data_IF_181616575455
#
_entry.id   IF_181616575455
#
_cell.length_a   1.000
_cell.length_b   1.000
_cell.length_c   1.000
_cell.angle_alpha   90.00
_cell.angle_beta   90.00
_cell.angle_gamma   90.00
#
_symmetry.space_group_name_H-M   'P 1'
#
loop_
_entity.id
_entity.type
_entity.pdbx_description
1 polymer ?
#
# COMPACT_ATOMS: atom_id res chain seq x y z
N UNK A 1 -100.67 -108.86 -12.21
CA UNK A 1 -99.69 -108.10 -11.56
C UNK A 1 -98.93 -107.33 -12.41
N UNK A 2 -99.02 -106.20 -11.30
CA UNK A 2 -98.68 -104.73 -11.89
C UNK A 2 -97.18 -104.71 -11.63
N UNK A 3 -96.30 -104.33 -12.74
CA UNK A 3 -95.21 -104.02 -12.74
C UNK A 3 -94.67 -103.10 -12.38
N UNK A 4 -93.87 -102.68 -10.82
CA UNK A 4 -93.37 -102.13 -10.00
C UNK A 4 -92.61 -101.41 -10.22
N UNK A 5 -91.89 -99.88 -10.29
CA UNK A 5 -90.64 -98.88 -10.80
C UNK A 5 -89.90 -99.76 -10.09
N UNK A 6 -88.69 -99.83 -10.31
CA UNK A 6 -87.10 -100.46 -9.78
C UNK A 6 -86.71 -99.17 -8.66
N UNK A 7 -86.28 -99.81 -7.59
CA UNK A 7 -85.83 -98.88 -6.65
C UNK A 7 -84.29 -98.54 -6.20
N UNK A 8 -83.69 -98.44 -5.76
CA UNK A 8 -82.06 -99.13 -4.89
C UNK A 8 -82.27 -100.43 -3.98
N UNK A 9 -83.83 -100.65 -3.55
CA UNK A 9 -83.57 -101.21 -2.55
C UNK A 9 -84.81 -102.69 -3.15
N UNK A 10 -85.17 -102.58 -4.06
CA UNK A 10 -86.48 -103.42 -4.68
C UNK A 10 -86.05 -103.53 -6.24
N UNK A 11 -86.25 -104.63 -6.78
CA UNK A 11 -86.67 -105.07 -8.50
C UNK A 11 -87.77 -104.46 -9.10
N UNK A 12 -87.84 -103.58 -9.95
CA UNK A 12 -88.74 -103.05 -10.57
C UNK A 12 -88.45 -102.95 -12.27
N UNK A 13 -89.12 -102.52 -12.52
CA UNK A 13 -89.22 -101.57 -14.17
C UNK A 13 -88.91 -100.33 -14.11
N UNK A 14 -88.08 -99.83 -15.11
CA UNK A 14 -87.44 -98.46 -15.46
C UNK A 14 -87.23 -98.47 -16.23
N UNK A 15 -87.85 -96.95 -16.84
CA UNK A 15 -87.41 -96.44 -18.14
C UNK A 15 -86.22 -95.58 -18.30
N UNK A 16 -85.24 -96.12 -19.42
CA UNK A 16 -84.18 -95.71 -19.91
C UNK A 16 -84.18 -94.09 -20.84
N UNK A 17 -83.05 -93.84 -20.14
CA UNK A 17 -82.71 -92.48 -21.15
C UNK A 17 -81.03 -92.66 -21.53
N UNK A 18 -81.06 -92.00 -22.60
CA UNK A 18 -79.44 -91.86 -23.07
C UNK A 18 -79.01 -90.14 -23.45
N UNK A 19 -80.02 -89.31 -23.12
CA UNK A 19 -79.49 -87.98 -22.72
C UNK A 19 -78.33 -87.90 -21.67
N UNK A 20 -77.42 -86.81 -21.99
CA UNK A 20 -76.11 -86.45 -21.58
C UNK A 20 -76.66 -85.58 -19.91
N UNK A 21 -77.39 -84.74 -20.54
CA UNK A 21 -77.68 -83.42 -20.04
C UNK A 21 -79.43 -83.54 -19.46
N UNK A 22 -80.31 -84.60 -19.10
CA UNK A 22 -81.05 -84.89 -18.46
C UNK A 22 -81.49 -84.50 -17.38
N UNK A 23 -82.62 -84.01 -17.12
CA UNK A 23 -82.76 -82.66 -15.35
C UNK A 23 -83.54 -84.28 -14.58
N UNK A 24 -84.47 -85.41 -15.13
CA UNK A 24 -85.44 -86.02 -15.17
C UNK A 24 -84.43 -86.77 -13.61
N UNK A 25 -85.02 -87.17 -12.65
CA UNK A 25 -85.06 -88.35 -11.62
C UNK A 25 -85.35 -89.36 -11.68
N UNK A 26 -86.54 -89.58 -12.16
CA UNK A 26 -87.25 -90.91 -12.75
C UNK A 26 -86.88 -91.75 -13.80
N UNK A 27 -86.25 -91.34 -13.99
CA UNK A 27 -85.41 -91.88 -15.74
C UNK A 27 -84.45 -92.79 -14.91
N UNK A 28 -83.94 -94.34 -15.54
CA UNK A 28 -82.71 -94.72 -15.26
C UNK A 28 -81.51 -94.18 -16.15
N UNK A 29 -80.19 -93.70 -16.48
CA UNK A 29 -79.42 -93.50 -17.39
C UNK A 29 -78.64 -94.92 -17.75
N UNK A 30 -78.88 -94.72 -18.97
CA UNK A 30 -77.88 -95.98 -19.68
C UNK A 30 -76.28 -96.11 -19.69
N UNK A 31 -76.38 -97.17 -20.04
CA UNK A 31 -74.27 -97.09 -20.12
C UNK A 31 -74.16 -95.77 -21.05
N UNK A 32 -74.78 -96.19 -22.10
CA UNK A 32 -74.20 -95.17 -23.36
C UNK A 32 -74.11 -93.74 -22.91
N UNK A 33 -75.13 -93.03 -21.63
CA UNK A 33 -75.47 -92.11 -21.13
C UNK A 33 -73.94 -91.59 -20.19
N UNK A 34 -73.84 -92.46 -19.57
CA UNK A 34 -72.73 -92.49 -18.54
C UNK A 34 -71.18 -92.69 -18.93
N UNK A 35 -71.06 -93.65 -19.97
CA UNK A 35 -69.69 -93.26 -20.90
C UNK A 35 -69.95 -91.77 -21.69
N UNK A 36 -70.30 -91.66 -22.59
CA UNK A 36 -70.71 -90.52 -22.63
C UNK A 36 -70.07 -88.93 -21.87
N UNK A 37 -70.79 -89.42 -20.59
CA UNK A 37 -70.80 -87.94 -19.61
C UNK A 37 -69.30 -87.96 -19.06
N UNK A 38 -68.80 -89.43 -18.59
CA UNK A 38 -67.39 -89.59 -18.29
C UNK A 38 -66.29 -89.58 -19.27
N UNK A 39 -66.56 -89.70 -20.50
CA UNK A 39 -65.67 -89.02 -21.41
C UNK A 39 -65.49 -87.92 -21.59
N UNK A 40 -66.54 -86.77 -21.90
CA UNK A 40 -66.76 -85.80 -21.30
C UNK A 40 -65.88 -85.03 -20.37
N UNK A 41 -65.89 -85.53 -19.29
CA UNK A 41 -65.38 -85.33 -17.94
C UNK A 41 -64.10 -85.16 -18.05
N UNK A 42 -63.56 -86.72 -18.56
CA UNK A 42 -62.50 -87.18 -18.47
C UNK A 42 -61.33 -85.65 -19.91
N UNK A 43 -61.83 -84.97 -20.40
CA UNK A 43 -61.72 -84.59 -21.65
C UNK A 43 -61.76 -83.11 -21.10
N UNK A 44 -62.15 -82.73 -20.23
CA UNK A 44 -62.59 -81.18 -19.71
C UNK A 44 -61.09 -80.43 -19.68
N UNK A 45 -60.13 -80.84 -18.80
CA UNK A 45 -58.60 -80.47 -18.87
C UNK A 45 -58.00 -82.12 -19.45
N UNK A 46 -57.29 -81.34 -20.82
CA UNK A 46 -56.42 -82.48 -21.22
C UNK A 46 -55.40 -82.13 -20.47
N UNK A 47 -54.44 -83.07 -20.64
CA UNK A 47 -53.26 -83.50 -19.76
C UNK A 47 -52.28 -82.43 -20.66
N UNK A 48 -52.27 -81.94 -22.01
CA UNK A 48 -51.31 -81.44 -22.89
C UNK A 48 -51.89 -79.72 -22.68
N UNK A 49 -52.54 -79.28 -22.21
CA UNK A 49 -52.68 -77.91 -21.63
C UNK A 49 -51.85 -77.71 -20.45
N UNK A 50 -51.43 -76.19 -20.74
CA UNK A 50 -50.09 -75.82 -19.76
C UNK A 50 -50.57 -73.98 -19.49
N UNK A 51 -50.10 -73.65 -18.17
CA UNK A 51 -49.86 -72.13 -18.31
C UNK A 51 -48.26 -72.04 -18.53
N UNK A 52 -47.97 -71.54 -19.14
CA UNK A 52 -46.47 -71.23 -19.09
C UNK A 52 -45.54 -72.28 -18.83
N UNK A 53 -45.99 -73.53 -19.79
CA UNK A 53 -45.04 -74.62 -19.96
C UNK A 53 -45.39 -75.54 -18.85
N UNK A 54 -46.17 -75.40 -17.31
CA UNK A 54 -46.51 -76.33 -16.72
C UNK A 54 -47.63 -76.63 -16.62
N UNK A 55 -47.83 -77.97 -16.73
CA UNK A 55 -48.93 -79.24 -16.92
C UNK A 55 -50.50 -78.98 -16.01
N UNK A 56 -51.51 -78.56 -16.04
CA UNK A 56 -52.46 -78.73 -15.36
C UNK A 56 -52.98 -80.09 -14.38
N UNK A 57 -51.54 -80.82 -13.74
CA UNK A 57 -51.87 -81.95 -13.27
C UNK A 57 -52.31 -81.71 -11.69
N UNK A 58 -51.52 -80.10 -10.91
CA UNK A 58 -51.79 -80.60 -9.69
C UNK A 58 -51.50 -78.64 -9.80
N UNK A 59 -51.97 -78.32 -8.52
CA UNK A 59 -51.91 -77.10 -7.94
C UNK A 59 -50.61 -76.36 -9.09
N UNK A 60 -51.10 -75.06 -9.37
CA UNK A 60 -49.67 -74.44 -10.26
C UNK A 60 -49.26 -73.15 -9.18
N UNK A 61 -47.98 -73.16 -9.42
CA UNK A 61 -47.56 -71.92 -8.43
C UNK A 61 -46.11 -71.56 -9.87
N UNK A 62 -46.65 -70.31 -9.93
CA UNK A 62 -46.17 -69.27 -10.85
C UNK A 62 -44.74 -68.60 -9.93
N UNK A 63 -43.26 -68.14 -10.35
CA UNK A 63 -43.11 -67.22 -10.02
C UNK A 63 -42.65 -66.50 -10.79
N UNK A 64 -42.01 -65.18 -10.67
CA UNK A 64 -41.60 -64.03 -11.21
C UNK A 64 -40.31 -64.97 -12.79
N UNK A 65 -39.57 -66.09 -12.19
CA UNK A 65 -39.10 -66.76 -13.29
C UNK A 65 -40.05 -67.51 -14.47
N UNK A 66 -40.87 -67.92 -13.90
CA UNK A 66 -41.72 -68.63 -15.18
C UNK A 66 -42.19 -67.42 -15.94
N UNK A 67 -42.52 -66.13 -16.06
CA UNK A 67 -42.78 -65.20 -16.95
C UNK A 67 -41.80 -64.01 -17.43
N UNK A 68 -40.70 -64.40 -16.69
CA UNK A 68 -39.63 -63.85 -17.24
C UNK A 68 -39.75 -62.70 -16.91
N UNK A 69 -40.29 -61.91 -15.86
CA UNK A 69 -40.25 -60.60 -14.74
C UNK A 69 -39.21 -60.61 -13.72
N UNK A 70 -38.77 -59.57 -13.17
CA UNK A 70 -37.76 -59.19 -12.58
C UNK A 70 -38.06 -59.70 -11.24
N UNK A 71 -37.43 -60.19 -10.64
CA UNK A 71 -37.48 -60.90 -9.30
C UNK A 71 -38.49 -59.67 -8.00
N UNK A 72 -39.15 -60.32 -7.26
CA UNK A 72 -39.65 -59.39 -5.69
C UNK A 72 -38.88 -58.99 -4.93
N UNK A 73 -37.61 -60.16 -5.08
CA UNK A 73 -37.00 -60.45 -3.92
C UNK A 73 -35.31 -60.84 -4.26
N UNK A 74 -34.71 -61.56 -3.64
CA UNK A 74 -33.57 -61.75 -3.39
C UNK A 74 -33.41 -63.48 -4.64
N UNK A 75 -32.88 -62.50 -5.48
CA UNK A 75 -31.95 -63.49 -6.66
C UNK A 75 -30.79 -64.63 -6.67
N UNK A 76 -29.98 -64.54 -5.51
CA UNK A 76 -29.24 -65.57 -5.33
C UNK A 76 -28.10 -64.63 -3.98
N UNK A 77 -27.22 -65.36 -4.04
CA UNK A 77 -25.94 -64.69 -3.02
C UNK A 77 -24.68 -65.00 -3.95
N UNK A 78 -23.52 -63.86 -3.85
CA UNK A 78 -22.37 -64.08 -4.59
C UNK A 78 -21.46 -63.17 -3.36
N UNK A 79 -20.37 -64.14 -3.60
CA UNK A 79 -19.47 -63.58 -2.89
C UNK A 79 -18.18 -62.26 -3.73
N UNK A 80 -17.84 -61.67 -3.47
CA UNK A 80 -17.33 -60.47 -3.90
C UNK A 80 -16.06 -61.39 -4.20
N UNK A 81 -15.26 -61.90 -3.13
CA UNK A 81 -13.96 -62.65 -3.61
C UNK A 81 -13.81 -63.62 -4.54
N UNK A 82 -15.04 -63.97 -5.04
CA UNK A 82 -15.11 -64.75 -6.38
C UNK A 82 -15.75 -64.13 -7.62
N UNK A 83 -15.81 -62.06 -7.56
CA UNK A 83 -15.91 -61.49 -8.26
C UNK A 83 -17.38 -60.86 -8.61
N UNK A 84 -17.91 -61.52 -7.53
CA UNK A 84 -20.02 -61.10 -7.26
C UNK A 84 -20.42 -61.48 -8.31
N UNK A 85 -21.65 -61.27 -8.51
CA UNK A 85 -22.32 -60.95 -9.87
C UNK A 85 -21.92 -61.32 -11.12
N UNK A 86 -21.63 -62.04 -11.73
CA UNK A 86 -21.26 -62.13 -13.48
C UNK A 86 -22.23 -61.61 -13.80
N UNK A 87 -21.58 -60.93 -15.31
CA UNK A 87 -22.16 -59.84 -16.11
C UNK A 87 -23.49 -60.74 -16.54
N UNK A 88 -23.48 -61.86 -17.14
CA UNK A 88 -24.39 -62.86 -17.78
C UNK A 88 -25.47 -63.16 -16.81
N UNK A 89 -25.25 -62.60 -15.57
CA UNK A 89 -26.26 -63.30 -14.23
C UNK A 89 -27.83 -63.07 -15.21
N UNK A 90 -28.62 -63.86 -14.48
CA UNK A 90 -30.18 -63.38 -15.10
C UNK A 90 -30.35 -62.10 -14.04
N UNK A 91 -31.43 -61.24 -14.70
CA UNK A 91 -32.10 -59.90 -14.44
C UNK A 91 -33.17 -60.16 -12.93
N UNK A 92 -32.45 -59.71 -12.22
CA UNK A 92 -32.49 -59.32 -10.77
C UNK A 92 -31.71 -59.23 -9.21
N UNK A 93 -31.76 -58.78 -8.31
CA UNK A 93 -31.44 -58.27 -7.18
C UNK A 93 -30.42 -59.57 -6.50
N UNK A 94 -29.31 -59.36 -6.05
CA UNK A 94 -28.51 -60.32 -5.41
C UNK A 94 -27.63 -59.63 -4.07
N UNK A 95 -27.12 -60.58 -3.19
CA UNK A 95 -26.50 -59.88 -2.03
C UNK A 95 -25.32 -60.42 -2.52
N UNK A 96 -24.32 -59.57 -2.32
CA UNK A 96 -22.86 -59.78 -2.54
C UNK A 96 -22.44 -60.11 -1.20
N UNK A 97 -21.60 -61.12 -0.51
CA UNK A 97 -21.20 -61.10 0.65
C UNK A 97 -19.70 -60.87 0.62
N UNK A 98 -19.01 -60.08 1.51
CA UNK A 98 -17.57 -59.54 1.83
C UNK A 98 -17.26 -59.71 3.31
N UNK A 99 -15.95 -59.76 3.59
CA UNK A 99 -15.29 -59.80 4.88
C UNK A 99 -15.99 -58.89 5.66
N UNK A 100 -17.16 -59.57 6.97
CA UNK A 100 -17.46 -58.84 7.63
C UNK A 100 -18.65 -57.87 6.79
N UNK A 101 -19.26 -57.95 5.65
CA UNK A 101 -20.66 -56.83 5.61
C UNK A 101 -20.91 -57.86 3.90
N UNK A 102 -22.00 -57.16 3.90
CA UNK A 102 -22.79 -57.60 2.34
C UNK A 102 -23.15 -56.09 1.83
N UNK A 103 -23.46 -56.13 0.09
CA UNK A 103 -23.85 -55.35 -0.32
C UNK A 103 -24.99 -55.76 -1.42
N UNK A 104 -26.51 -54.56 -1.56
CA UNK A 104 -27.20 -55.45 -2.83
C UNK A 104 -26.79 -54.50 -3.94
N UNK A 105 -26.87 -56.00 -5.47
CA UNK A 105 -25.97 -55.43 -6.52
C UNK A 105 -27.46 -55.75 -7.44
N UNK A 106 -28.51 -54.71 -8.09
CA UNK A 106 -29.99 -55.00 -8.90
C UNK A 106 -28.74 -55.16 -10.24
N UNK A 107 -28.86 -56.14 -10.92
CA UNK A 107 -28.41 -56.27 -12.22
C UNK A 107 -29.60 -56.59 -13.19
N UNK A 108 -29.02 -56.01 -14.06
CA UNK A 108 -30.25 -55.72 -15.37
C UNK A 108 -29.38 -55.96 -16.52
N UNK A 109 -29.50 -57.56 -17.10
CA UNK A 109 -29.66 -58.14 -18.47
C UNK A 109 -30.40 -58.76 -19.13
N UNK A 110 -30.19 -58.24 -20.71
CA UNK A 110 -31.03 -57.72 -21.88
C UNK A 110 -30.81 -59.38 -22.67
N UNK A 111 -29.21 -59.54 -22.54
CA UNK A 111 -28.48 -60.36 -23.26
C UNK A 111 -28.54 -60.27 -24.68
N UNK A 112 -28.57 -58.79 -25.05
CA UNK A 112 -28.49 -58.03 -25.91
C UNK A 112 -27.81 -56.50 -26.65
N UNK A 113 -27.00 -56.32 -27.80
CA UNK A 113 -26.83 -54.89 -28.11
C UNK A 113 -25.59 -54.98 -27.63
N UNK A 114 -24.94 -54.24 -27.41
CA UNK A 114 -23.36 -53.94 -27.08
C UNK A 114 -23.17 -53.57 -25.43
N UNK A 115 -24.42 -52.65 -24.82
CA UNK A 115 -24.38 -52.80 -23.35
C UNK A 115 -25.31 -53.64 -22.91
N UNK A 116 -25.01 -55.22 -22.34
CA UNK A 116 -26.21 -56.26 -22.48
C UNK A 116 -26.46 -56.36 -21.02
N UNK A 117 -25.50 -55.15 -20.09
CA UNK A 117 -25.45 -55.35 -18.40
C UNK A 117 -25.25 -54.17 -18.03
N UNK A 118 -26.71 -53.86 -17.25
CA UNK A 118 -26.33 -52.70 -16.06
C UNK A 118 -26.11 -53.18 -14.89
N UNK A 119 -24.94 -53.17 -14.20
CA UNK A 119 -24.94 -53.61 -12.91
C UNK A 119 -25.31 -52.60 -11.90
N UNK A 120 -25.79 -52.01 -11.04
CA UNK A 120 -26.13 -51.21 -9.47
C UNK A 120 -25.94 -51.55 -8.55
N UNK A 121 -24.96 -51.22 -7.62
CA UNK A 121 -24.61 -51.67 -6.11
C UNK A 121 -24.85 -50.39 -5.24
N UNK A 122 -25.44 -51.11 -4.16
CA UNK A 122 -25.44 -49.88 -3.10
C UNK A 122 -24.82 -50.47 -1.90
N UNK A 123 -24.31 -50.01 -1.20
CA UNK A 123 -23.17 -50.17 0.41
C UNK A 123 -24.34 -50.07 1.45
N UNK A 124 -24.71 -50.30 2.37
CA UNK A 124 -25.28 -50.58 3.98
C UNK A 124 -25.36 -48.95 4.06
N UNK A 125 -25.81 -48.31 5.00
CA UNK A 125 -26.48 -47.40 5.31
C UNK A 125 -25.80 -45.76 4.67
N UNK A 126 -26.19 -45.76 3.16
CA UNK A 126 -26.00 -45.02 2.16
C UNK A 126 -24.76 -44.95 1.71
N UNK A 127 -23.65 -45.77 2.23
CA UNK A 127 -22.00 -45.77 2.15
C UNK A 127 -21.58 -45.72 0.62
N UNK A 128 -21.78 -45.17 -0.02
CA UNK A 128 -21.89 -45.27 -1.44
C UNK A 128 -23.23 -45.86 -2.55
N UNK A 129 -22.72 -45.62 -4.36
CA UNK A 129 -23.71 -45.76 -4.61
C UNK A 129 -22.86 -46.08 -5.84
N UNK A 130 -23.18 -47.61 -6.53
CA UNK A 130 -22.07 -47.93 -7.76
C UNK A 130 -22.48 -48.29 -8.78
N UNK A 131 -21.61 -48.44 -10.01
CA UNK A 131 -22.58 -49.12 -11.41
C UNK A 131 -21.14 -49.66 -11.75
N UNK A 132 -21.41 -50.44 -12.84
CA UNK A 132 -20.56 -51.05 -14.17
C UNK A 132 -21.80 -51.49 -15.01
N UNK A 133 -21.10 -51.39 -16.50
CA UNK A 133 -21.51 -52.43 -17.46
C UNK A 133 -20.72 -52.95 -18.15
N UNK A 134 -21.48 -54.08 -19.28
CA UNK A 134 -20.60 -54.91 -19.67
C UNK A 134 -20.60 -54.35 -21.07
N UNK A 135 -19.41 -55.00 -21.86
CA UNK A 135 -19.70 -54.91 -23.40
C UNK A 135 -19.91 -56.20 -23.96
N UNK A 136 -20.87 -56.18 -25.05
CA UNK A 136 -20.54 -57.27 -26.02
C UNK A 136 -20.51 -58.61 -25.49
N UNK A 137 -19.84 -59.83 -25.83
CA UNK A 137 -19.66 -61.19 -24.92
C UNK A 137 -18.04 -60.68 -23.92
N UNK A 138 -17.80 -59.78 -24.01
CA UNK A 138 -16.37 -60.01 -23.25
C UNK A 138 -16.63 -59.46 -21.64
N UNK A 139 -17.51 -59.05 -21.06
CA UNK A 139 -18.40 -58.80 -19.57
C UNK A 139 -17.68 -57.27 -19.10
N UNK A 140 -17.57 -57.68 -17.83
CA UNK A 140 -16.83 -55.89 -17.52
C UNK A 140 -15.50 -55.65 -18.04
N UNK A 141 -15.46 -54.49 -18.58
CA UNK A 141 -14.20 -54.05 -19.13
C UNK A 141 -13.59 -52.56 -18.20
N UNK A 142 -14.58 -51.59 -17.45
CA UNK A 142 -14.42 -51.48 -16.03
C UNK A 142 -14.78 -52.02 -14.84
N UNK A 143 -14.00 -51.79 -13.94
CA UNK A 143 -14.68 -52.02 -11.92
C UNK A 143 -15.69 -50.95 -11.90
N UNK A 144 -16.50 -51.24 -10.66
CA UNK A 144 -17.17 -50.15 -10.41
C UNK A 144 -16.71 -48.96 -10.53
N UNK A 145 -17.74 -48.09 -10.94
CA UNK A 145 -17.66 -46.55 -10.82
C UNK A 145 -18.17 -46.14 -9.62
N UNK A 146 -18.16 -45.10 -9.25
CA UNK A 146 -18.57 -44.18 -8.01
C UNK A 146 -19.84 -43.63 -8.01
N UNK A 147 -20.78 -42.67 -7.83
CA UNK A 147 -21.76 -42.25 -8.12
C UNK A 147 -21.82 -41.35 -6.89
N UNK A 148 -21.40 -40.14 -7.22
CA UNK A 148 -21.29 -38.79 -5.88
C UNK A 148 -23.04 -38.26 -6.17
N UNK A 149 -22.89 -37.75 -4.64
CA UNK A 149 -24.12 -37.31 -3.85
C UNK A 149 -23.58 -35.94 -3.11
N UNK A 150 -24.47 -35.30 -2.81
CA UNK A 150 -24.28 -34.39 -1.74
C UNK A 150 -23.94 -34.78 -0.24
N UNK A 151 -24.09 -35.98 0.04
CA UNK A 151 -23.53 -36.54 1.02
C UNK A 151 -21.99 -37.06 0.97
N UNK A 152 -22.20 -37.57 0.00
CA UNK A 152 -20.88 -38.32 -0.68
C UNK A 152 -19.59 -38.01 -1.77
N UNK A 153 -19.68 -36.58 -2.08
CA UNK A 153 -18.98 -36.00 -2.71
C UNK A 153 -17.50 -36.20 -3.79
N UNK A 154 -17.22 -36.17 -4.53
CA UNK A 154 -16.09 -36.62 -5.31
C UNK A 154 -14.99 -35.76 -4.97
N UNK A 155 -14.11 -36.82 -4.03
CA UNK A 155 -12.73 -35.95 -3.54
C UNK A 155 -12.38 -34.91 -4.02
N UNK A 156 -12.11 -34.76 -4.85
CA UNK A 156 -11.62 -33.86 -5.67
C UNK A 156 -12.31 -31.73 -6.09
N UNK A 157 -13.09 -31.86 -5.98
CA UNK A 157 -14.12 -30.52 -5.87
C UNK A 157 -13.54 -29.47 -5.13
N UNK A 158 -13.37 -29.85 -3.84
CA UNK A 158 -12.52 -29.17 -2.77
C UNK A 158 -12.09 -29.88 -1.92
N UNK A 159 -10.86 -30.16 -1.72
CA UNK A 159 -10.19 -30.70 -0.94
C UNK A 159 -10.38 -30.42 0.85
N UNK A 160 -10.78 -31.70 1.72
CA UNK A 160 -10.44 -31.32 3.11
C UNK A 160 -9.31 -30.35 3.37
N UNK A 161 -9.24 -29.67 4.27
CA UNK A 161 -7.93 -28.52 4.79
C UNK A 161 -7.81 -27.04 3.74
N UNK A 162 -8.69 -27.34 3.25
CA UNK A 162 -8.82 -25.60 2.07
C UNK A 162 -9.17 -24.63 2.61
N UNK A 163 -8.87 -23.67 2.84
CA UNK A 163 -9.77 -22.63 3.81
C UNK A 163 -10.28 -21.98 2.84
N UNK A 164 -11.72 -21.67 2.99
CA UNK A 164 -12.82 -21.32 2.50
C UNK A 164 -13.20 -19.81 2.75
N UNK A 165 -13.59 -18.73 2.14
CA UNK A 165 -13.82 -17.41 1.95
C UNK A 165 -15.46 -17.41 2.17
N UNK A 166 -16.01 -17.23 3.72
CA UNK A 166 -17.54 -17.77 3.92
C UNK A 166 -17.94 -16.04 4.26
N UNK A 167 -18.69 -15.53 3.55
CA UNK A 167 -19.74 -14.38 4.09
C UNK A 167 -20.84 -13.78 4.92
N UNK A 168 -20.73 -15.13 5.99
CA UNK A 168 -21.42 -15.11 7.02
C UNK A 168 -21.08 -15.16 8.07
N UNK A 169 -21.73 -14.75 9.37
CA UNK A 169 -21.09 -15.43 10.53
C UNK A 169 -21.07 -16.41 11.26
N UNK A 170 -22.32 -17.19 10.47
CA UNK A 170 -22.67 -18.30 10.99
C UNK A 170 -22.36 -19.40 10.07
N UNK A 171 -21.62 -20.02 10.69
CA UNK A 171 -20.78 -21.35 10.01
C UNK A 171 -21.66 -22.64 10.08
N UNK A 172 -21.81 -23.17 8.46
CA UNK A 172 -22.17 -24.51 7.92
C UNK A 172 -21.97 -25.32 9.10
N UNK A 173 -22.32 -26.86 8.61
CA UNK A 173 -22.28 -28.04 9.55
C UNK A 173 -21.45 -28.59 8.82
N UNK A 174 -20.25 -29.31 9.51
CA UNK A 174 -19.61 -30.04 8.79
C UNK A 174 -18.13 -28.89 8.97
N UNK A 175 -18.25 -28.19 9.10
CA UNK A 175 -17.07 -26.27 8.66
C UNK A 175 -16.24 -26.31 10.06
N UNK A 176 -15.77 -26.03 10.47
CA UNK A 176 -15.01 -24.91 11.37
C UNK A 176 -14.77 -23.66 10.88
N UNK A 177 -14.49 -22.37 11.79
CA UNK A 177 -13.66 -21.19 11.73
C UNK A 177 -12.21 -21.56 12.22
N UNK A 178 -11.66 -21.08 10.96
CA UNK A 178 -9.82 -21.26 11.04
C UNK A 178 -9.40 -19.97 11.74
N UNK A 179 -9.00 -20.69 13.43
CA UNK A 179 -8.83 -19.50 15.21
C UNK A 179 -8.10 -20.13 15.26
N UNK A 180 -7.14 -21.10 14.79
CA UNK A 180 -5.66 -21.57 15.63
C UNK A 180 -6.30 -22.47 16.64
N UNK A 181 -6.81 -23.03 16.34
CA UNK A 181 -7.76 -24.52 17.47
C UNK A 181 -7.25 -25.69 16.78
N UNK A 182 -7.07 -26.70 18.55
CA UNK A 182 -6.29 -27.90 18.10
C UNK A 182 -7.79 -28.79 17.75
N UNK A 183 -7.66 -30.21 17.09
CA UNK A 183 -8.45 -31.47 16.62
C UNK A 183 -7.65 -32.60 16.80
N UNK A 184 -8.83 -33.49 16.76
CA UNK A 184 -8.63 -34.80 17.20
C UNK A 184 -8.36 -35.24 15.65
N UNK A 185 -6.85 -35.83 15.67
CA UNK A 185 -6.48 -36.44 14.35
C UNK A 185 -7.25 -37.68 13.81
N UNK A 186 -7.65 -38.41 14.84
CA UNK A 186 -8.26 -39.66 14.77
C UNK A 186 -9.22 -39.53 14.26
N UNK A 187 -10.32 -38.74 14.78
CA UNK A 187 -11.83 -38.31 14.37
C UNK A 187 -11.74 -37.92 13.21
N UNK A 188 -10.63 -37.12 12.54
CA UNK A 188 -10.52 -36.00 11.60
C UNK A 188 -9.29 -36.74 10.37
N UNK A 189 -8.98 -37.83 10.13
CA UNK A 189 -8.10 -38.47 9.43
C UNK A 189 -7.79 -37.40 8.15
N UNK A 190 -8.39 -37.05 7.50
CA UNK A 190 -8.38 -35.94 5.94
C UNK A 190 -8.16 -34.64 6.76
N UNK A 191 -8.53 -33.94 7.33
CA UNK A 191 -7.92 -32.81 7.96
C UNK A 191 -6.38 -33.17 8.58
N UNK A 192 -5.96 -33.98 9.58
CA UNK A 192 -4.73 -34.22 9.62
C UNK A 192 -3.83 -34.91 8.40
N UNK A 193 -4.28 -35.31 7.33
CA UNK A 193 -3.47 -34.87 6.07
C UNK A 193 -2.87 -33.59 5.79
N UNK A 194 -3.96 -32.89 5.76
CA UNK A 194 -3.45 -31.09 5.58
C UNK A 194 -2.56 -30.32 6.87
N UNK A 195 -2.68 -30.92 7.48
CA UNK A 195 -2.44 -30.38 8.99
C UNK A 195 -2.01 -31.04 10.00
N UNK A 196 -0.90 -31.92 9.36
CA UNK A 196 0.04 -32.71 10.10
C UNK A 196 0.15 -32.79 11.68
N UNK A 197 0.23 -31.23 12.00
CA UNK A 197 0.22 -30.93 13.45
C UNK A 197 -0.50 -31.03 14.36
N UNK A 198 -1.81 -31.26 13.78
CA UNK A 198 -3.18 -31.22 14.29
C UNK A 198 -3.91 -29.95 14.96
N UNK A 199 -3.36 -28.05 14.17
CA UNK A 199 -3.78 -27.44 14.52
C UNK A 199 -4.20 -27.05 12.54
N UNK A 200 -5.39 -26.22 13.37
CA UNK A 200 -5.99 -25.44 12.12
C UNK A 200 -5.17 -24.08 12.33
N UNK A 201 -4.68 -23.55 11.11
CA UNK A 201 -4.25 -22.25 10.82
C UNK A 201 -4.79 -21.16 11.67
N UNK A 202 -4.68 -20.33 12.64
CA UNK A 202 -5.56 -19.03 12.51
C UNK A 202 -5.62 -17.69 10.95
N UNK A 203 -6.57 -18.02 10.44
CA UNK A 203 -6.78 -16.91 9.79
C UNK A 203 -7.43 -15.45 9.89
N UNK A 204 -7.55 -15.18 10.77
CA UNK A 204 -8.01 -14.07 10.91
C UNK A 204 -6.54 -12.65 11.22
N UNK A 205 -7.23 -11.71 10.47
CA UNK A 205 -6.44 -10.95 9.67
C UNK A 205 -5.29 -11.17 8.42
N UNK A 206 -5.43 -12.38 8.16
CA UNK A 206 -4.51 -12.94 7.46
C UNK A 206 -4.82 -13.07 6.13
N UNK A 207 -3.88 -12.41 5.13
CA UNK A 207 -4.23 -12.56 3.41
C UNK A 207 -3.63 -14.05 3.01
N UNK A 208 -4.43 -14.81 2.29
CA UNK A 208 -3.51 -16.05 1.31
C UNK A 208 -2.86 -15.76 0.03
N UNK A 209 -1.26 -16.04 0.68
CA UNK A 209 -0.60 -15.39 -0.58
C UNK A 209 -0.23 -16.66 -1.29
N UNK A 210 0.23 -16.50 -2.30
CA UNK A 210 0.81 -18.03 -2.43
C UNK A 210 2.47 -17.90 -2.30
N UNK A 211 2.50 -19.80 -1.99
CA UNK A 211 3.87 -20.02 -1.26
C UNK A 211 5.11 -19.57 -2.96
N UNK A 212 5.98 -18.93 -2.47
CA UNK A 212 7.04 -18.76 -3.52
C UNK A 212 7.44 -20.01 -3.88
N UNK A 213 8.67 -19.93 -5.08
CA UNK A 213 9.15 -21.16 -5.67
C UNK A 213 10.21 -21.24 -4.13
N UNK A 214 10.83 -20.34 -3.53
CA UNK A 214 12.11 -20.70 -2.28
C UNK A 214 11.96 -19.41 -1.50
N UNK A 215 12.53 -19.64 -0.36
CA UNK A 215 12.54 -18.71 0.54
C UNK A 215 11.56 -18.40 1.75
N UNK A 216 10.75 -19.38 1.22
CA UNK A 216 9.49 -19.81 2.39
C UNK A 216 9.01 -20.75 3.06
N UNK A 217 8.69 -21.31 3.77
CA UNK A 217 7.64 -22.98 4.12
C UNK A 217 6.18 -22.41 3.84
N UNK A 218 5.57 -23.99 3.82
CA UNK A 218 3.91 -23.52 3.39
C UNK A 218 3.53 -23.03 5.19
N UNK A 219 2.34 -22.69 5.37
CA UNK A 219 1.79 -22.33 6.33
C UNK A 219 2.98 -21.36 6.94
N UNK A 220 3.93 -20.87 6.57
CA UNK A 220 4.74 -19.86 7.19
C UNK A 220 3.76 -18.43 7.71
N UNK A 221 3.73 -17.63 7.94
CA UNK A 221 3.53 -16.00 8.38
C UNK A 221 4.69 -15.05 7.83
N UNK A 222 4.02 -14.01 7.41
CA UNK A 222 4.93 -12.52 6.52
C UNK A 222 4.06 -11.68 7.30
N UNK A 223 4.41 -10.96 7.93
CA UNK A 223 4.17 -9.56 8.54
C UNK A 223 4.03 -8.73 7.56
N UNK A 224 3.27 -7.24 7.20
CA UNK A 224 3.27 -6.25 6.20
C UNK A 224 4.45 -5.37 6.70
N UNK A 225 4.80 -4.73 5.67
CA UNK A 225 5.70 -3.99 5.19
C UNK A 225 5.29 -3.16 3.88
N UNK A 226 6.40 -1.80 4.03
CA UNK A 226 6.21 -0.69 3.17
C UNK A 226 7.06 -1.21 2.24
N UNK A 227 7.13 -1.18 0.73
CA UNK A 227 8.43 -0.75 -0.05
C UNK A 227 9.74 0.23 0.43
N UNK A 228 11.15 -0.37 0.33
CA UNK A 228 11.76 0.78 0.24
C UNK A 228 11.34 1.87 -0.92
N UNK A 229 11.96 3.02 -0.03
CA UNK A 229 11.25 3.98 -1.10
C UNK A 229 11.97 5.78 -0.47
N UNK A 230 12.03 6.75 -1.39
CA UNK A 230 12.23 7.71 -0.54
C UNK A 230 11.44 8.92 -1.35
N UNK A 231 11.54 10.47 -1.09
CA UNK A 231 11.32 11.53 -0.99
C UNK A 231 12.11 12.55 -1.40
N UNK A 232 11.77 12.97 -1.92
CA UNK A 232 12.47 14.44 -2.77
C UNK A 232 12.29 15.55 -1.29
N UNK A 233 12.96 16.83 -0.77
CA UNK A 233 12.75 17.82 -0.02
C UNK A 233 12.98 19.04 -0.03
N UNK A 234 12.83 19.81 -0.23
CA UNK A 234 13.08 21.50 -0.16
C UNK A 234 13.79 22.35 1.31
N UNK A 235 14.14 23.02 1.43
CA UNK A 235 14.09 23.89 2.38
C UNK A 235 13.76 25.49 1.76
N UNK A 236 13.07 26.26 3.22
CA UNK A 236 12.24 27.68 2.05
C UNK A 236 13.83 28.63 2.70
N UNK A 237 13.87 29.47 1.49
CA UNK A 237 14.85 30.63 1.74
C UNK A 237 14.39 31.37 3.11
N UNK A 238 15.44 31.87 3.92
CA UNK A 238 15.38 32.83 5.06
C UNK A 238 16.07 34.15 4.59
N UNK A 239 15.22 35.00 5.06
CA UNK A 239 16.06 36.78 4.81
C UNK A 239 16.41 36.62 6.69
N UNK A 240 17.49 37.14 7.29
CA UNK A 240 17.59 37.56 8.76
C UNK A 240 17.26 38.69 8.74
N UNK A 241 17.16 39.47 7.84
CA UNK A 241 16.63 41.20 7.77
C UNK A 241 18.48 41.36 8.47
N UNK A 242 17.84 43.14 8.32
CA UNK A 242 19.40 43.96 8.26
C UNK A 242 19.75 43.93 10.08
N UNK A 243 21.01 44.10 10.44
CA UNK A 243 21.62 44.28 11.95
C UNK A 243 22.21 45.42 11.89
N UNK A 244 22.08 46.75 13.13
CA UNK A 244 22.96 47.61 13.54
C UNK A 244 24.44 47.18 14.26
N UNK A 245 25.41 47.61 13.57
CA UNK A 245 26.55 47.61 14.47
C UNK A 245 26.69 48.30 15.71
N UNK A 246 27.82 47.82 17.12
CA UNK A 246 28.11 48.72 17.76
C UNK A 246 28.64 50.03 17.53
N UNK A 247 28.52 51.37 18.62
CA UNK A 247 28.48 52.39 18.35
C UNK A 247 30.24 52.83 18.33
N UNK A 248 31.15 53.41 17.34
CA UNK A 248 32.53 53.65 18.01
C UNK A 248 32.34 54.63 17.50
N UNK A 249 33.02 55.39 19.11
CA UNK A 249 33.67 57.45 18.86
C UNK A 249 34.75 57.27 18.59
N UNK A 250 35.31 58.23 17.52
CA UNK A 250 36.39 58.68 17.46
C UNK A 250 37.15 59.53 18.30
N UNK A 251 36.14 60.42 19.31
CA UNK A 251 36.47 61.36 19.84
C UNK A 251 36.82 62.58 19.14
N UNK A 252 37.83 63.55 20.10
CA UNK A 252 38.59 64.60 19.56
C UNK A 252 39.88 64.11 19.15
N UNK A 253 39.98 64.67 17.59
CA UNK A 253 41.94 64.84 17.16
C UNK A 253 42.35 65.81 17.31
N UNK A 254 43.32 66.26 17.59
CA UNK A 254 44.44 67.55 17.03
C UNK A 254 44.76 67.70 16.05
N UNK A 255 44.68 69.16 15.53
CA UNK A 255 45.94 69.14 14.30
C UNK A 255 47.49 69.13 15.15
N UNK A 256 48.24 69.21 13.73
CA UNK A 256 49.56 69.59 14.10
C UNK A 256 49.71 70.87 14.23
N UNK A 257 50.63 71.93 15.20
CA UNK A 257 50.77 72.77 15.13
C UNK A 257 51.73 73.48 14.13
N UNK A 258 51.31 74.63 13.32
CA UNK A 258 51.45 75.03 11.92
C UNK A 258 51.50 77.05 11.87
N UNK A 259 51.83 77.42 10.77
CA UNK A 259 51.08 79.07 10.68
C UNK A 259 51.66 79.97 11.35
N UNK A 260 52.71 79.52 11.73
CA UNK A 260 53.68 80.58 12.64
C UNK A 260 54.38 81.85 11.70
N UNK A 261 53.84 82.82 11.22
CA UNK A 261 55.16 83.79 10.55
C UNK A 261 55.20 85.41 11.43
N UNK A 262 56.12 86.28 10.26
CA UNK A 262 56.36 87.38 10.14
C UNK A 262 55.43 88.53 9.87
N UNK A 263 55.33 89.58 9.79
CA UNK A 263 55.17 90.93 9.43
C UNK A 263 56.31 91.40 9.04
N UNK A 264 56.13 92.59 8.08
CA UNK A 264 57.31 93.81 8.03
C UNK A 264 56.41 94.78 8.01
N UNK A 265 56.81 96.04 8.82
CA UNK A 265 56.11 97.06 8.91
C UNK A 265 57.20 98.25 8.06
N UNK A 266 56.85 99.00 7.54
CA UNK A 266 57.19 100.57 7.79
C UNK A 266 56.21 101.36 7.30
N UNK A 267 57.36 102.98 7.65
CA UNK A 267 55.88 103.72 8.16
C UNK A 267 57.00 105.00 8.18
N UNK A 268 56.77 106.69 8.55
CA UNK A 268 56.90 107.48 8.16
C UNK A 268 56.55 108.19 9.94
N UNK A 269 57.65 108.69 10.77
CA UNK A 269 57.05 109.45 12.00
C UNK A 269 56.25 110.75 11.29
N UNK A 270 55.83 111.60 12.15
CA UNK A 270 54.77 112.78 11.79
C UNK A 270 56.60 113.43 12.52
N UNK A 271 56.38 114.67 11.51
CA UNK A 271 57.54 115.76 11.83
C UNK A 271 57.69 116.54 12.98
N UNK A 272 58.57 116.52 13.65
CA UNK A 272 59.11 117.33 15.08
C UNK A 272 60.69 117.76 14.80
N UNK A 273 60.93 118.56 16.13
CA UNK A 273 62.51 118.84 16.44
C UNK A 273 62.84 120.69 15.51
N UNK A 274 61.76 121.31 15.20
CA UNK A 274 62.01 122.54 14.64
C UNK A 274 63.05 123.38 15.91
N UNK A 275 64.21 124.23 15.92
CA UNK A 275 64.63 124.45 17.25
C UNK A 275 65.69 125.55 16.15
N UNK A 276 66.60 126.21 16.78
CA UNK A 276 67.17 127.23 16.54
C UNK A 276 68.68 127.43 17.78
N UNK A 277 70.00 128.03 17.53
CA UNK A 277 71.00 128.00 18.37
C UNK A 277 71.15 129.80 18.41
N UNK A 278 71.73 130.29 19.07
CA UNK A 278 72.57 131.85 19.37
C UNK A 278 73.83 131.55 19.09
N UNK A 279 74.41 132.73 18.25
CA UNK A 279 76.08 132.92 17.58
C UNK A 279 76.81 133.80 18.39
N UNK A 280 78.23 133.90 18.48
CA UNK A 280 78.86 134.61 19.09
C UNK A 280 80.42 134.20 18.28
N UNK A 281 81.34 135.66 17.94
CA UNK A 281 82.38 135.41 16.75
C UNK A 281 82.15 137.40 16.13
N UNK A 282 83.78 137.17 16.12
CA UNK A 282 84.05 138.24 15.75
C UNK A 282 84.10 138.93 14.31
N UNK A 283 83.64 140.39 13.86
CA UNK A 283 82.60 141.05 13.10
C UNK A 283 83.83 142.05 12.07
N UNK A 284 84.49 141.88 11.13
CA UNK A 284 85.14 143.00 10.60
C UNK A 284 85.01 144.16 9.17
N UNK A 285 85.34 144.90 9.46
CA UNK A 285 84.55 146.56 8.81
C UNK A 285 84.99 146.84 6.85
N UNK A 286 85.23 146.29 6.70
CA UNK A 286 86.17 146.16 4.89
C UNK A 286 86.65 144.85 4.41
N UNK A 287 86.15 145.02 3.01
CA UNK A 287 86.21 143.84 2.28
C UNK A 287 87.50 142.91 2.09
N UNK A 288 88.73 142.76 2.62
CA UNK A 288 89.84 141.53 3.04
C UNK A 288 90.19 141.27 3.84
N UNK A 289 89.42 140.94 4.88
CA UNK A 289 90.06 140.02 6.45
C UNK A 289 88.62 139.12 7.25
N UNK A 290 87.76 138.81 6.55
CA UNK A 290 86.86 138.44 7.44
C UNK A 290 87.46 136.70 7.25
N UNK A 291 88.47 136.71 6.49
CA UNK A 291 88.72 135.07 6.15
C UNK A 291 90.59 134.99 6.18
N UNK A 292 91.29 134.78 7.45
CA UNK A 292 92.95 135.09 7.46
C UNK A 292 93.85 133.95 6.52
N UNK A 293 92.90 132.58 6.26
CA UNK A 293 93.22 131.11 6.27
C UNK A 293 92.74 130.71 4.74
N UNK A 294 92.64 130.92 3.52
CA UNK A 294 93.08 130.23 3.14
C UNK A 294 91.71 130.12 1.67
N UNK A 295 91.92 130.69 0.49
CA UNK A 295 91.01 130.31 -0.71
C UNK A 295 89.92 130.14 -0.68
N UNK A 296 88.90 130.54 -0.97
CA UNK A 296 89.16 131.55 -2.30
C UNK A 296 88.05 131.39 -3.50
N UNK A 297 87.08 131.73 -4.19
CA UNK A 297 86.87 132.37 -5.28
C UNK A 297 85.44 133.21 -5.34
N UNK A 298 85.59 134.66 -5.28
CA UNK A 298 84.29 135.22 -5.38
C UNK A 298 84.67 135.59 -6.77
N UNK A 299 84.15 134.32 -7.84
CA UNK A 299 84.62 134.68 -9.32
C UNK A 299 83.73 135.60 -9.91
N UNK A 300 83.69 136.80 -9.57
CA UNK A 300 82.55 137.91 -10.43
C UNK A 300 82.70 139.01 -9.96
N UNK A 301 83.59 140.24 -9.63
CA UNK A 301 83.66 141.10 -9.00
C UNK A 301 82.58 142.13 -9.39
N UNK A 302 81.25 141.87 -9.33
CA UNK A 302 80.17 142.27 -9.69
C UNK A 302 79.02 141.69 -9.22
N UNK A 303 79.30 140.31 -8.18
CA UNK A 303 77.96 139.68 -7.61
C UNK A 303 78.18 140.64 -6.31
N UNK A 304 76.68 141.10 -5.75
CA UNK A 304 76.64 141.75 -4.77
C UNK A 304 75.91 140.79 -3.62
N UNK A 305 77.41 141.30 -2.47
CA UNK A 305 77.14 140.11 -1.28
C UNK A 305 75.99 140.65 -0.83
N UNK A 306 74.76 139.91 -0.77
CA UNK A 306 73.48 140.00 -0.57
C UNK A 306 73.75 140.01 1.53
N UNK A 307 73.11 141.63 1.92
CA UNK A 307 72.97 141.82 2.69
C UNK A 307 72.03 141.23 3.52
N UNK A 308 72.33 139.94 4.59
CA UNK A 308 70.64 139.34 5.17
C UNK A 308 70.29 140.29 6.62
N UNK A 309 69.64 141.36 6.51
CA UNK A 309 69.21 141.69 7.55
C UNK A 309 68.96 141.00 8.34
N UNK A 310 69.41 141.42 9.76
CA UNK A 310 68.27 140.32 11.23
C UNK A 310 68.73 141.33 12.14
N UNK A 311 67.14 142.22 12.23
CA UNK A 311 66.93 143.49 13.11
C UNK A 311 67.61 144.76 13.05
N UNK A 312 67.16 145.65 13.70
CA UNK A 312 67.03 146.86 12.96
C UNK A 312 68.48 147.53 13.29
N UNK A 313 69.10 148.14 11.99
CA UNK A 313 69.99 149.36 11.81
C UNK A 313 71.69 148.60 11.08
N UNK A 314 71.72 147.79 11.04
CA UNK A 314 73.45 147.53 10.95
C UNK A 314 73.42 146.41 9.71
N UNK A 315 74.06 146.25 8.76
CA UNK A 315 74.30 145.07 8.16
C UNK A 315 75.56 144.52 8.58
N UNK A 316 75.69 143.16 8.13
CA UNK A 316 76.04 141.75 8.85
C UNK A 316 76.67 140.93 7.34
N UNK A 317 77.49 140.72 7.01
CA UNK A 317 78.04 139.34 6.66
C UNK A 317 78.67 138.28 7.56
N UNK A 318 77.98 136.90 7.67
CA UNK A 318 78.02 136.01 8.30
C UNK A 318 77.60 134.40 7.66
N UNK A 319 78.57 133.44 7.34
CA UNK A 319 78.24 131.97 7.29
C UNK A 319 77.42 131.51 7.68
N UNK A 320 76.54 130.13 7.43
CA UNK A 320 75.79 129.73 7.68
C UNK A 320 76.66 128.50 8.49
N UNK A 321 76.28 128.30 9.46
CA UNK A 321 76.59 127.04 10.32
C UNK A 321 76.84 125.88 9.25
N UNK A 322 77.88 124.60 9.68
CA UNK A 322 77.45 123.34 9.15
C UNK A 322 75.69 122.54 9.68
N UNK A 323 75.82 121.44 8.78
CA UNK A 323 74.69 120.74 8.92
C UNK A 323 74.67 119.82 9.80
N UNK A 324 74.45 120.06 11.14
CA UNK A 324 74.81 118.99 12.09
C UNK A 324 73.35 118.73 12.89
N UNK A 325 72.95 117.65 13.29
CA UNK A 325 71.57 117.47 13.81
C UNK A 325 71.36 116.79 13.69
N UNK A 326 71.68 115.30 12.65
CA UNK A 326 71.14 114.07 12.19
C UNK A 326 71.51 113.06 13.55
N UNK A 327 70.09 112.77 13.84
CA UNK A 327 69.75 111.86 14.81
C UNK A 327 68.41 110.50 14.31
N UNK A 328 68.70 109.60 15.14
CA UNK A 328 67.84 108.43 15.05
C UNK A 328 66.73 108.38 16.62
N UNK A 329 65.31 107.78 16.62
CA UNK A 329 64.82 107.32 17.61
C UNK A 329 64.32 105.63 17.13
N UNK A 330 64.67 105.28 18.32
CA UNK A 330 64.00 103.91 18.58
C UNK A 330 62.66 103.92 18.66
N UNK A 331 62.03 103.08 17.86
CA UNK A 331 60.35 102.42 17.69
C UNK A 331 60.24 101.32 18.13
N UNK A 332 59.21 101.19 19.53
CA UNK A 332 58.77 99.36 19.85
C UNK A 332 57.62 99.99 20.33
N UNK A 333 56.97 98.66 19.74
CA UNK A 333 55.62 98.25 19.93
C UNK A 333 55.00 96.86 19.55
N UNK A 334 53.95 96.68 20.57
CA UNK A 334 53.18 95.28 19.63
C UNK A 334 52.22 95.24 18.76
N UNK A 335 51.94 94.65 17.82
CA UNK A 335 50.53 94.41 16.97
C UNK A 335 49.53 94.32 18.06
N UNK A 336 48.30 94.41 17.28
CA UNK A 336 47.56 93.92 18.06
C UNK A 336 47.23 92.91 17.54
N UNK A 337 46.33 92.17 18.62
CA UNK A 337 46.05 90.26 18.27
C UNK A 337 44.93 90.29 17.59
N UNK A 338 45.36 89.75 16.51
CA UNK A 338 44.55 88.91 15.09
C UNK A 338 45.26 87.62 14.78
N UNK A 339 44.58 87.10 13.91
CA UNK A 339 44.56 85.76 13.37
C UNK A 339 43.98 84.30 13.81
N UNK A 340 42.91 84.77 14.44
CA UNK A 340 41.86 83.80 14.92
C UNK A 340 40.91 83.12 13.62
N UNK A 341 41.35 81.72 13.31
CA UNK A 341 40.38 81.12 12.15
C UNK A 341 39.99 79.79 12.39
N UNK A 342 39.56 79.23 11.88
CA UNK A 342 39.23 77.70 12.00
C UNK A 342 39.41 77.34 10.41
N UNK A 343 39.41 75.38 10.57
CA UNK A 343 39.76 75.04 9.06
C UNK A 343 38.40 74.39 9.56
N UNK A 344 37.96 74.01 7.49
CA UNK A 344 37.24 72.77 7.62
C UNK A 344 38.13 71.58 7.28
N UNK A 345 37.62 70.34 8.47
CA UNK A 345 38.36 69.11 7.20
C UNK A 345 37.28 68.25 7.27
N UNK A 346 37.11 68.02 5.44
CA UNK A 346 36.42 66.73 5.33
C UNK A 346 37.02 65.14 5.21
N UNK A 347 36.13 64.33 6.32
CA UNK A 347 36.65 62.95 6.68
C UNK A 347 36.00 61.72 5.75
N UNK A 348 35.14 62.15 5.24
CA UNK A 348 34.50 61.04 4.36
C UNK A 348 34.00 60.19 4.64
N UNK A 349 33.47 59.01 4.27
CA UNK A 349 32.25 58.16 4.31
C UNK A 349 33.28 56.81 4.11
N UNK A 350 33.41 55.75 5.19
CA UNK A 350 33.70 54.39 4.95
C UNK A 350 32.86 52.99 5.23
N UNK A 351 33.35 52.06 4.88
CA UNK A 351 32.08 50.65 4.92
C UNK A 351 32.93 49.80 5.54
N UNK A 352 32.85 48.74 6.35
CA UNK A 352 33.21 47.74 6.69
C UNK A 352 32.78 46.36 5.88
N UNK A 353 33.65 44.71 5.81
CA UNK A 353 32.88 43.58 5.50
C UNK A 353 33.05 43.09 6.42
N UNK A 354 31.95 42.41 6.98
CA UNK A 354 31.74 41.08 8.04
C UNK A 354 31.54 39.96 6.93
N UNK A 355 32.63 39.21 7.79
CA UNK A 355 32.31 37.55 7.36
C UNK A 355 31.06 36.54 8.13
N UNK A 356 30.04 36.29 8.01
CA UNK A 356 29.46 35.46 8.45
C UNK A 356 29.80 33.82 8.84
N UNK A 357 30.03 33.40 8.16
CA UNK A 357 30.44 31.70 7.90
C UNK A 357 29.38 30.71 7.47
N UNK A 358 29.64 29.64 7.91
CA UNK A 358 28.53 28.48 7.77
C UNK A 358 28.15 27.94 8.62
N UNK A 359 26.81 27.46 8.34
CA UNK A 359 25.77 26.83 9.87
C UNK A 359 25.51 25.81 8.73
N UNK A 360 24.28 25.11 9.54
CA UNK A 360 23.14 24.13 9.39
C UNK A 360 22.38 23.49 10.39
N UNK A 361 21.18 23.05 10.07
CA UNK A 361 20.11 22.38 10.35
C UNK A 361 20.04 21.17 10.86
N UNK A 362 19.37 20.88 12.03
CA UNK A 362 18.66 19.74 12.24
C UNK A 362 17.31 19.34 11.32
N UNK A 363 17.28 18.00 11.04
CA UNK A 363 16.35 18.01 9.96
C UNK A 363 15.29 16.22 10.13
N UNK A 364 14.28 16.51 11.05
CA UNK A 364 13.45 15.15 11.57
C UNK A 364 12.52 15.41 10.52
N UNK A 365 11.91 14.02 10.09
CA UNK A 365 10.83 13.34 9.19
C UNK A 365 10.31 12.77 9.64
N UNK A 366 9.01 13.58 10.51
CA UNK A 366 8.21 12.68 11.11
C UNK A 366 7.12 11.28 10.68
N UNK A 367 7.04 10.51 11.58
CA UNK A 367 6.41 8.99 10.93
C UNK A 367 4.92 9.60 10.32
N UNK A 368 4.28 8.33 8.80
CA UNK A 368 3.18 9.01 8.84
C UNK A 368 2.96 7.62 8.02
N UNK A 369 1.32 6.93 8.45
CA UNK A 369 0.91 6.04 7.61
C UNK A 369 0.51 5.60 9.35
N UNK A 370 -0.74 4.12 8.69
CA UNK A 370 -1.58 3.91 9.44
C UNK A 370 -0.50 2.53 10.33
N UNK A 371 -1.12 1.98 11.33
CA UNK A 371 -1.01 0.33 12.06
C UNK A 371 -0.41 -0.44 11.59
N UNK A 372 -1.07 -0.70 10.02
CA UNK A 372 -0.99 -1.87 8.85
C UNK A 372 -0.85 -0.95 7.81
N UNK A 373 0.10 -2.00 7.03
CA UNK A 373 -0.06 -1.91 5.30
C UNK A 373 -1.14 -2.75 4.75
N UNK A 374 -1.94 -2.11 4.17
CA UNK A 374 -3.48 -2.58 3.50
C UNK A 374 -3.50 -2.22 2.11
N UNK A 375 -3.82 -3.32 1.35
CA UNK A 375 -4.58 -3.48 0.25
C UNK A 375 -6.16 -3.05 0.25
N UNK A 376 -7.09 -2.72 -0.70
CA UNK A 376 -8.79 -2.80 -0.67
C UNK A 376 -8.72 -4.23 -0.33
N UNK A 377 -9.23 -4.61 0.41
CA UNK A 377 -9.88 -5.67 0.96
C UNK A 377 -11.23 -5.75 1.42
N UNK A 378 -12.06 -6.93 1.44
CA UNK A 378 -13.14 -7.46 2.02
C UNK A 378 -13.12 -8.69 3.23
N UNK A 379 -13.69 -8.31 3.91
CA UNK A 379 -13.68 -9.08 5.13
C UNK A 379 -14.69 -10.63 5.00
N UNK A 380 -14.18 -11.50 4.98
CA UNK A 380 -14.83 -13.06 4.94
C UNK A 380 -14.11 -13.59 6.26
N UNK A 381 -15.37 -14.53 6.46
CA UNK A 381 -14.58 -15.35 7.51
C UNK A 381 -13.65 -16.72 6.61
N UNK A 382 -12.71 -16.94 7.28
CA UNK A 382 -12.31 -18.73 6.91
C UNK A 382 -12.73 -19.53 7.68
N UNK A 383 -13.40 -20.03 6.91
CA UNK A 383 -14.00 -21.42 7.35
C UNK A 383 -12.95 -22.67 6.32
N UNK A 384 -12.90 -24.06 7.53
CA UNK A 384 -12.10 -25.39 6.77
C UNK A 384 -13.13 -26.85 7.17
N UNK A 385 -13.08 -27.48 5.56
CA UNK A 385 -14.12 -28.84 5.74
C UNK A 385 -13.60 -29.73 7.12
N UNK A 386 -14.19 -30.48 7.52
CA UNK A 386 -13.31 -31.51 8.59
C UNK A 386 -13.54 -33.05 8.13
N UNK A 387 -14.26 -33.29 7.19
CA UNK A 387 -14.00 -34.53 6.64
C UNK A 387 -14.67 -35.03 5.41
#
# INVERSE_FOLDING_TARGET
>A
MALEDASTTKKGVVQLSSATDSDSESLAATPKAVKAVNDNANSRVPSERKVNGKALKSDIRLSAADVSAFALGSSGVHAESEGGVPWNAKSGAYNVTRTGSSYIVANFYTGVGSCRTLQIRANYKNGGLFYRSSRDEYGFEDDWAEVYTSKNLPPESYPVGAPIPWPSDTVPSGYALMQGQTFDKSAYPKLAAAYPSGVIPDMRGWTIKGKPASGRAVLSQEQDGIKSHTHSASASSTDLGTKTTSSFDYGTKSTNNTGAHTHSISGTANSAGAHQHKSSGAFGGTNTSIFPNGYTAISNLSAGIMSTTSGSGQTRNAGKTSSDGAHTHSLSGTAASAGAHAHTVGIGAHTHSVAIGSHGHTITVNAAGNAENTVKNIAFNYIVRLA
#
